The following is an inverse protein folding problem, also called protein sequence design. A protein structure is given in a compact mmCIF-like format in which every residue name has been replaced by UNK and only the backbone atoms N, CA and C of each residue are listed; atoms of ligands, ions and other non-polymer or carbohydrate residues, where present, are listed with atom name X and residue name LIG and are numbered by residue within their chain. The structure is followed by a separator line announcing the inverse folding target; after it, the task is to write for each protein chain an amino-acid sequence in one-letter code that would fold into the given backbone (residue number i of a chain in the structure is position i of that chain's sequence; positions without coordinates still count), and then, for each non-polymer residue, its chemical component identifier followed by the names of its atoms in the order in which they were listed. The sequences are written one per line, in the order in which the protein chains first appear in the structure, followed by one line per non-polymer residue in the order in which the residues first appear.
data_IF_472921627662
#
_entry.id   IF_472921627662
#
_cell.length_a   1.000
_cell.length_b   1.000
_cell.length_c   1.000
_cell.angle_alpha   90.00
_cell.angle_beta   90.00
_cell.angle_gamma   90.00
#
_symmetry.space_group_name_H-M   'P 1'
#
loop_
_entity.id
_entity.type
_entity.pdbx_description
1 polymer ?
#
# COMPACT_ATOMS: atom_id res chain seq x y z
N UNK A 1 6.29 0.76 2.06
CA UNK A 1 5.80 0.71 3.91
C UNK A 1 5.71 -1.32 3.65
N UNK A 2 5.69 -1.71 5.09
CA UNK A 2 5.67 -2.84 5.55
C UNK A 2 5.88 -3.91 4.33
N UNK A 3 7.09 -3.66 3.26
CA UNK A 3 7.41 -4.56 2.46
C UNK A 3 6.51 -5.09 1.52
N UNK A 4 5.42 -4.13 0.92
CA UNK A 4 4.78 -4.17 -0.14
C UNK A 4 5.48 -3.10 -1.31
N UNK A 5 5.02 -3.39 -2.40
CA UNK A 5 5.34 -2.37 -3.14
C UNK A 5 4.91 -1.24 -3.40
N UNK A 6 4.85 0.34 -3.85
CA UNK A 6 4.08 1.58 -3.57
C UNK A 6 5.00 2.05 -4.94
N UNK A 7 4.11 3.07 -5.52
CA UNK A 7 4.55 4.21 -6.32
C UNK A 7 4.34 5.28 -5.59
N UNK A 8 5.76 6.06 -5.91
CA UNK A 8 5.97 7.39 -4.49
C UNK A 8 6.85 8.18 -6.33
N UNK A 9 6.15 9.75 -5.88
CA UNK A 9 7.11 10.55 -6.91
C UNK A 9 8.10 10.34 -6.58
N UNK A 10 9.63 10.74 -7.72
CA UNK A 10 10.97 10.32 -7.67
C UNK A 10 11.67 11.42 -6.98
N UNK A 11 10.75 12.47 -6.48
CA UNK A 11 11.59 13.91 -5.59
C UNK A 11 11.35 13.10 -4.26
N UNK A 12 10.31 12.49 -3.97
CA UNK A 12 9.93 12.29 -2.30
C UNK A 12 10.25 10.78 -2.39
N UNK A 13 11.26 9.65 -3.00
CA UNK A 13 11.35 8.63 -2.89
C UNK A 13 11.75 8.24 -1.61
N UNK A 14 13.12 9.25 -1.27
CA UNK A 14 14.05 9.08 -0.17
C UNK A 14 13.63 8.80 0.93
N UNK A 15 12.47 10.02 1.32
CA UNK A 15 11.75 10.12 2.68
C UNK A 15 10.99 9.56 2.67
N UNK A 16 10.43 8.52 1.72
CA UNK A 16 9.20 7.82 1.97
C UNK A 16 9.93 6.32 2.15
N UNK A 17 11.01 6.38 0.92
CA UNK A 17 11.67 4.35 1.30
C UNK A 17 12.70 4.29 2.70
N UNK A 18 12.93 5.53 2.99
CA UNK A 18 14.97 4.94 4.26
C UNK A 18 14.18 4.71 5.35
N UNK A 19 12.82 5.40 6.07
CA UNK A 19 11.98 4.86 7.32
C UNK A 19 12.16 3.37 7.18
N UNK A 20 12.20 2.56 5.82
CA UNK A 20 11.41 1.19 5.78
C UNK A 20 12.45 0.47 5.15
N UNK A 21 13.97 0.93 5.49
CA UNK A 21 15.05 0.02 4.81
C UNK A 21 14.99 -1.53 5.54
N UNK A 22 14.98 -2.76 4.88
CA UNK A 22 15.17 -4.04 5.75
C UNK A 22 16.20 -4.28 6.56
N UNK A 23 15.97 -4.24 8.40
CA UNK A 23 17.10 -4.72 9.01
C UNK A 23 18.14 -6.29 8.67
N UNK A 24 19.22 -6.36 8.92
CA UNK A 24 20.35 -7.52 8.31
C UNK A 24 19.27 -8.95 8.82
N UNK A 25 18.81 -8.76 10.15
CA UNK A 25 17.62 -9.89 10.42
C UNK A 25 16.97 -10.19 10.26
N UNK A 26 16.31 -9.26 9.07
CA UNK A 26 14.91 -9.59 8.44
C UNK A 26 15.63 -9.83 7.08
N UNK A 27 16.68 -9.47 6.66
CA UNK A 27 17.17 -10.20 5.24
C UNK A 27 17.55 -11.39 5.14
N UNK A 28 18.49 -11.77 6.72
CA UNK A 28 18.84 -13.07 7.07
C UNK A 28 17.41 -13.68 7.13
N UNK A 29 16.30 -13.54 7.50
CA UNK A 29 15.37 -14.38 7.72
C UNK A 29 14.37 -14.86 6.19
N UNK A 30 14.28 -14.04 5.44
CA UNK A 30 14.37 -13.91 4.24
C UNK A 30 15.24 -14.84 3.43
N UNK A 31 16.35 -15.00 3.35
CA UNK A 31 17.68 -15.81 2.74
C UNK A 31 17.28 -17.13 3.76
N UNK A 32 17.39 -17.62 4.79
CA UNK A 32 17.02 -18.70 4.61
C UNK A 32 15.87 -19.27 4.34
N UNK A 33 14.70 -18.60 4.09
CA UNK A 33 13.25 -18.98 3.25
C UNK A 33 13.56 -19.40 1.89
N UNK A 34 14.95 -18.44 1.40
CA UNK A 34 15.44 -18.94 -0.18
C UNK A 34 16.32 -19.62 -0.21
N UNK A 35 16.48 -20.95 0.89
CA UNK A 35 17.88 -21.60 0.85
C UNK A 35 19.13 -20.73 -0.13
N UNK A 36 18.75 -19.67 1.14
CA UNK A 36 20.41 -18.98 0.62
C UNK A 36 21.08 -18.66 1.98
N UNK A 37 22.41 -18.70 2.03
CA UNK A 37 22.79 -18.43 3.24
C UNK A 37 24.01 -17.19 2.92
N UNK A 38 24.33 -16.74 3.54
CA UNK A 38 24.45 -14.87 3.77
C UNK A 38 25.61 -14.81 2.60
N UNK A 39 26.74 -15.53 1.98
CA UNK A 39 27.72 -15.86 1.36
C UNK A 39 26.53 -15.99 0.07
N UNK A 40 26.30 -16.89 -0.59
CA UNK A 40 24.89 -17.02 -1.51
C UNK A 40 24.52 -16.13 -1.33
N UNK A 41 23.58 -15.25 -0.46
CA UNK A 41 22.79 -14.03 -0.83
C UNK A 41 23.52 -12.91 -1.51
N UNK A 42 24.67 -12.57 -0.75
CA UNK A 42 25.71 -11.64 -1.39
C UNK A 42 26.10 -11.43 -2.58
N UNK A 43 26.84 -12.69 -2.94
CA UNK A 43 27.02 -13.09 -4.57
C UNK A 43 26.37 -12.90 -5.42
N UNK A 44 24.97 -13.68 -5.42
CA UNK A 44 23.69 -13.40 -6.14
C UNK A 44 23.36 -11.86 -6.36
N UNK A 45 23.26 -11.38 -5.20
CA UNK A 45 22.49 -9.66 -4.87
C UNK A 45 23.67 -8.99 -5.95
N UNK A 46 25.20 -9.24 -5.66
CA UNK A 46 26.00 -8.32 -6.29
C UNK A 46 26.19 -8.58 -7.80
N UNK A 47 26.07 -9.52 -8.19
CA UNK A 47 25.84 -9.82 -9.46
C UNK A 47 24.61 -9.26 -10.08
N UNK A 48 23.34 -9.51 -9.39
CA UNK A 48 22.19 -8.86 -10.16
C UNK A 48 21.95 -7.44 -10.32
N UNK A 49 22.94 -6.96 -9.32
CA UNK A 49 22.92 -5.01 -9.30
C UNK A 49 23.72 -4.80 -10.10
N UNK A 50 25.40 -5.38 -10.64
CA UNK A 50 26.22 -4.85 -11.44
C UNK A 50 25.45 -5.23 -12.57
N UNK A 51 24.69 -6.46 -13.08
CA UNK A 51 24.06 -6.63 -14.37
C UNK A 51 22.86 -5.79 -14.59
N UNK A 52 22.00 -5.63 -13.63
CA UNK A 52 20.62 -4.59 -13.77
C UNK A 52 20.81 -3.08 -14.21
N UNK A 53 22.00 -2.63 -15.07
CA UNK A 53 22.29 -1.01 -15.11
C UNK A 53 20.87 -0.76 -16.37
N UNK A 54 20.38 -1.57 -16.59
CA UNK A 54 19.17 -0.80 -17.36
C UNK A 54 17.93 -2.13 -17.10
N UNK A 55 16.54 -1.88 -17.18
CA UNK A 55 15.89 -2.62 -16.49
C UNK A 55 15.25 -4.12 -17.61
N UNK A 56 15.70 -5.06 -16.35
CA UNK A 56 15.31 -6.48 -17.04
C UNK A 56 14.49 -7.44 -16.54
N UNK A 57 14.14 -8.65 -17.05
CA UNK A 57 12.87 -9.62 -16.42
C UNK A 57 13.83 -10.26 -15.40
N UNK A 58 13.07 -10.62 -14.26
CA UNK A 58 13.55 -11.77 -13.73
C UNK A 58 13.88 -12.61 -14.23
N UNK A 59 13.74 -13.24 -15.12
CA UNK A 59 13.98 -14.20 -16.17
C UNK A 59 15.62 -14.36 -16.53
N UNK A 60 15.34 -12.74 -16.92
CA UNK A 60 17.01 -12.54 -16.99
C UNK A 60 17.72 -12.50 -16.56
N UNK A 61 17.53 -12.15 -15.05
CA UNK A 61 18.71 -12.29 -13.58
C UNK A 61 18.21 -13.75 -13.74
N UNK A 62 17.96 -14.81 -13.88
CA UNK A 62 17.96 -15.62 -12.94
C UNK A 62 19.15 -16.75 -13.10
N UNK A 63 19.79 -16.79 -14.22
CA UNK A 63 20.83 -17.08 -15.23
C UNK A 63 21.98 -16.41 -14.31
N UNK A 64 21.77 -15.06 -14.31
CA UNK A 64 23.31 -14.41 -13.81
C UNK A 64 23.29 -14.83 -11.96
N UNK A 65 22.55 -14.74 -11.63
CA UNK A 65 21.90 -15.37 -10.37
C UNK A 65 21.94 -16.33 -9.73
N UNK A 66 21.81 -17.80 -10.61
CA UNK A 66 22.00 -19.00 -10.01
C UNK A 66 20.45 -19.61 -9.50
N UNK A 67 19.69 -18.49 -9.13
CA UNK A 67 18.89 -18.87 -8.88
C UNK A 67 17.56 -18.27 -9.78
N UNK A 68 16.39 -19.38 -9.52
CA UNK A 68 15.17 -19.13 -9.99
C UNK A 68 13.67 -19.23 -9.44
N UNK A 69 12.90 -19.32 -9.83
CA UNK A 69 11.28 -19.45 -9.35
C UNK A 69 11.32 -18.08 -8.00
N UNK A 70 10.25 -18.72 -7.06
CA UNK A 70 10.21 -18.39 -5.96
C UNK A 70 11.39 -18.11 -5.22
N UNK A 71 12.51 -18.29 -5.74
CA UNK A 71 13.78 -17.84 -4.82
C UNK A 71 14.19 -16.76 -5.12
N UNK A 72 13.95 -16.65 -6.33
CA UNK A 72 13.89 -15.68 -7.47
C UNK A 72 13.27 -14.38 -6.78
N UNK A 73 12.23 -14.47 -6.85
CA UNK A 73 11.10 -13.39 -5.99
C UNK A 73 11.48 -12.81 -5.04
N UNK A 74 11.99 -13.92 -4.19
CA UNK A 74 12.52 -13.53 -2.65
C UNK A 74 13.46 -12.66 -2.75
N UNK A 75 15.03 -12.87 -3.71
CA UNK A 75 16.36 -12.22 -3.72
C UNK A 75 15.72 -10.91 -4.57
N UNK A 76 15.07 -10.82 -5.50
CA UNK A 76 14.67 -9.63 -5.66
C UNK A 76 14.00 -8.21 -4.67
N UNK A 77 13.01 -9.58 -4.20
CA UNK A 77 12.27 -8.56 -3.21
C UNK A 77 12.95 -8.49 -1.51
N UNK A 78 14.25 -8.41 -1.61
CA UNK A 78 15.66 -8.35 -0.45
C UNK A 78 16.17 -7.46 -0.84
N UNK A 79 17.03 -7.79 -2.51
CA UNK A 79 17.50 -6.12 -2.93
C UNK A 79 16.95 -5.43 -2.95
N UNK A 80 15.63 -4.85 -3.36
CA UNK A 80 14.78 -3.83 -3.22
C UNK A 80 13.98 -3.03 -1.87
N UNK A 81 14.57 -4.36 -0.84
CA UNK A 81 14.15 -3.61 0.52
C UNK A 81 15.37 -3.16 1.14
N UNK A 82 16.54 -3.78 0.37
CA UNK A 82 17.85 -2.87 0.84
C UNK A 82 17.80 -1.40 0.26
N UNK A 83 17.04 -1.19 -1.14
CA UNK A 83 17.31 0.18 -1.75
C UNK A 83 17.93 0.02 -2.56
N UNK A 84 18.68 -1.24 -3.14
CA UNK A 84 20.01 -1.57 -4.17
C UNK A 84 19.28 -1.83 -5.62
N UNK A 85 17.48 -1.55 -5.71
CA UNK A 85 17.27 -2.31 -6.59
C UNK A 85 15.89 -1.50 -6.94
N UNK A 86 15.25 -0.97 -7.86
CA UNK A 86 14.06 -0.61 -7.95
C UNK A 86 12.99 -1.56 -9.31
N UNK A 87 11.59 -1.73 -9.07
CA UNK A 87 11.05 -2.88 -9.89
C UNK A 87 10.08 -1.19 -10.79
N UNK A 88 10.39 -0.89 -12.10
CA UNK A 88 9.66 -0.49 -12.71
C UNK A 88 9.08 -1.33 -13.65
N UNK A 89 8.06 -0.34 -14.18
CA UNK A 89 6.99 -0.58 -15.45
C UNK A 89 7.16 -0.08 -16.49
N UNK A 90 6.58 -0.92 -17.77
CA UNK A 90 6.88 -0.17 -19.38
C UNK A 90 5.66 -0.71 -19.66
N UNK A 91 5.07 0.79 -19.51
CA UNK A 91 3.45 -0.28 -19.91
C UNK A 91 2.71 -0.67 -19.21
N UNK A 92 2.70 -1.36 -18.28
CA UNK A 92 1.57 -2.48 -17.46
C UNK A 92 2.48 -2.43 -16.17
N UNK A 93 1.69 -1.86 -15.14
CA UNK A 93 1.72 -2.30 -13.42
C UNK A 93 1.83 -3.64 -13.11
N UNK A 94 1.53 -4.47 -14.31
CA UNK A 94 0.96 -5.87 -13.80
C UNK A 94 2.48 -6.78 -13.61
N UNK A 95 2.48 -7.33 -12.26
CA UNK A 95 3.80 -7.80 -11.79
C UNK A 95 4.26 -8.54 -12.20
N UNK A 96 3.92 -9.75 -13.45
CA UNK A 96 4.29 -10.15 -14.39
C UNK A 96 5.53 -9.32 -15.40
N UNK A 97 4.66 -8.13 -15.61
CA UNK A 97 5.66 -7.17 -16.34
C UNK A 97 6.90 -6.38 -15.64
N UNK A 98 6.97 -6.68 -14.47
CA UNK A 98 7.84 -5.33 -13.83
C UNK A 98 9.41 -5.81 -14.03
N UNK A 99 9.89 -5.13 -14.33
CA UNK A 99 11.65 -4.94 -14.89
C UNK A 99 12.16 -4.82 -13.62
N UNK A 100 13.31 -4.88 -13.59
CA UNK A 100 14.37 -4.44 -12.40
C UNK A 100 15.97 -4.08 -12.87
N UNK A 101 15.88 -2.97 -11.86
CA UNK A 101 16.94 -2.32 -12.26
C UNK A 101 17.61 -1.71 -11.02
N UNK A 102 19.12 -1.99 -10.89
CA UNK A 102 20.20 -1.30 -9.77
C UNK A 102 19.64 0.38 -9.51
N UNK A 103 19.52 0.62 -8.39
CA UNK A 103 18.66 1.88 -7.75
C UNK A 103 19.93 2.92 -8.65
N UNK A 104 21.24 2.69 -8.15
CA UNK A 104 22.65 3.50 -8.58
C UNK A 104 22.64 3.35 -9.79
N UNK A 105 22.15 2.87 -10.82
CA UNK A 105 22.05 2.92 -12.28
C UNK A 105 21.11 3.91 -12.93
N UNK A 106 19.83 3.76 -12.37
CA UNK A 106 18.67 4.36 -12.86
C UNK A 106 18.19 5.90 -12.06
N UNK A 107 18.74 5.97 -10.91
CA UNK A 107 18.47 7.09 -9.53
C UNK A 107 19.21 6.83 -8.74
N UNK A 108 20.58 7.69 -8.84
CA UNK A 108 21.57 7.61 -7.63
C UNK A 108 20.91 8.66 -6.56
N UNK A 109 21.33 8.12 -5.42
CA UNK A 109 20.62 9.10 -4.24
C UNK A 109 19.51 9.43 -4.67
N UNK A 110 18.39 8.87 -4.78
CA UNK A 110 17.20 9.09 -5.00
C UNK A 110 16.17 8.52 -3.75
N UNK A 111 17.27 7.65 -3.10
CA UNK A 111 16.51 6.95 -1.81
C UNK A 111 17.27 7.50 -0.55
N UNK A 112 17.89 8.14 -1.23
CA UNK A 112 19.17 8.63 0.00
C UNK A 112 18.58 10.19 0.83
N UNK A 113 19.05 9.94 2.21
CA UNK A 113 18.57 10.49 3.19
C UNK A 113 19.23 11.04 4.20
N UNK A 114 19.37 12.08 4.41
CA UNK A 114 20.58 12.87 5.35
C UNK A 114 20.22 12.46 6.51
N UNK A 115 18.67 12.56 7.12
CA UNK A 115 18.01 12.45 8.63
C UNK A 115 17.10 11.32 8.28
N UNK A 116 16.77 10.16 8.77
CA UNK A 116 15.91 8.87 8.97
C UNK A 116 14.68 9.75 10.04
N UNK A 117 15.00 9.99 10.77
CA UNK A 117 14.21 10.58 11.77
C UNK A 117 13.52 11.91 11.37
N UNK A 118 13.87 12.55 10.35
CA UNK A 118 12.63 14.07 10.10
C UNK A 118 12.67 13.44 8.81
N UNK A 119 13.07 12.52 7.79
CA UNK A 119 12.20 11.94 7.04
C UNK A 119 11.00 10.45 7.68
N UNK A 120 10.57 9.81 8.66
CA UNK A 120 10.06 9.42 9.01
C UNK A 120 9.09 10.98 9.88
N UNK A 121 10.08 12.06 10.06
CA UNK A 121 8.74 13.53 10.96
C UNK A 121 7.62 14.26 9.18
N UNK A 122 8.45 14.10 8.14
CA UNK A 122 7.62 14.54 7.48
C UNK A 122 6.85 13.60 6.66
N UNK A 123 7.27 12.31 7.01
CA UNK A 123 5.98 11.15 6.70
C UNK A 123 4.62 11.40 7.87
N UNK A 124 5.19 11.82 8.77
CA UNK A 124 4.15 11.91 9.68
C UNK A 124 2.82 12.34 9.29
N UNK A 125 3.24 14.00 8.57
CA UNK A 125 2.44 14.96 8.41
C UNK A 125 2.08 14.35 7.05
N UNK A 126 2.36 14.11 6.25
CA UNK A 126 1.66 13.44 4.62
C UNK A 126 0.64 12.39 4.91
N UNK A 127 1.02 11.70 6.04
CA UNK A 127 0.36 10.62 6.30
C UNK A 127 -1.20 11.22 7.31
N UNK A 128 -1.19 12.16 7.82
CA UNK A 128 -1.99 13.31 8.76
C UNK A 128 -2.79 13.93 7.70
N UNK A 129 -2.12 14.24 6.82
CA UNK A 129 -2.95 14.81 5.72
C UNK A 129 -3.81 14.26 4.42
N UNK A 130 -3.08 12.88 4.75
CA UNK A 130 -3.93 12.09 3.39
C UNK A 130 -4.84 11.32 4.20
N UNK A 131 -5.05 10.95 5.45
CA UNK A 131 -5.86 9.93 6.09
C UNK A 131 -6.45 10.25 8.11
N UNK A 132 -5.89 11.88 8.24
CA UNK A 132 -6.27 12.70 9.50
C UNK A 132 -7.82 13.04 9.21
N UNK A 133 -8.02 13.06 10.57
CA UNK A 133 -7.51 12.78 11.63
C UNK A 133 -7.95 11.53 12.08
N UNK A 134 -5.97 11.30 12.88
CA UNK A 134 -5.54 9.37 12.91
C UNK A 134 -4.79 9.68 14.69
N UNK A 135 -5.01 8.14 14.70
CA UNK A 135 -4.16 7.99 15.94
C UNK A 135 -3.12 7.63 15.95
N UNK A 136 -2.24 7.98 16.70
CA UNK A 136 -0.72 7.05 16.35
C UNK A 136 -0.27 5.64 16.27
N UNK A 137 -1.57 5.08 17.10
CA UNK A 137 -1.37 3.82 16.44
C UNK A 137 -1.52 3.17 15.43
N UNK A 138 -2.58 4.47 14.55
CA UNK A 138 -2.89 3.68 12.85
C UNK A 138 -1.65 3.81 12.33
N UNK A 139 -0.65 5.14 12.69
CA UNK A 139 0.37 5.35 11.54
C UNK A 139 1.75 4.80 11.80
N UNK A 140 1.99 3.96 13.25
CA UNK A 140 2.36 2.72 13.82
C UNK A 140 1.89 1.46 12.78
N UNK A 141 0.70 1.69 12.31
CA UNK A 141 0.34 0.17 11.90
C UNK A 141 0.64 0.41 10.59
N UNK A 142 0.37 1.31 10.01
CA UNK A 142 0.30 1.75 8.25
C UNK A 142 1.99 1.73 7.93
N UNK A 143 2.81 2.21 8.40
CA UNK A 143 4.46 2.59 8.15
C UNK A 143 4.70 0.95 8.89
N UNK A 144 4.47 0.18 9.96
CA UNK A 144 4.75 -0.32 10.23
C UNK A 144 6.62 -0.93 11.06
N UNK A 145 6.39 0.68 11.82
CA UNK A 145 7.67 1.18 12.49
C UNK A 145 7.15 0.79 13.68
N UNK A 146 7.86 0.74 14.79
CA UNK A 146 8.00 0.79 16.51
C UNK A 146 6.92 1.77 16.77
N UNK A 147 6.03 1.96 17.70
CA UNK A 147 5.02 2.68 18.36
C UNK A 147 5.95 3.67 19.38
N UNK A 148 6.86 3.85 19.62
CA UNK A 148 7.79 4.60 19.91
C UNK A 148 8.27 5.75 18.94
N UNK A 149 8.83 5.30 17.77
CA UNK A 149 9.09 5.94 16.58
C UNK A 149 8.37 6.82 15.84
N UNK A 150 6.78 5.90 16.09
CA UNK A 150 5.46 6.72 14.93
C UNK A 150 5.09 7.69 16.70
N UNK A 151 5.04 7.75 17.38
CA UNK A 151 5.10 8.77 18.51
C UNK A 151 5.95 9.93 18.47
N UNK A 152 7.10 9.46 18.36
CA UNK A 152 8.29 10.47 18.23
C UNK A 152 7.84 11.10 16.91
N UNK A 153 7.87 10.65 15.86
CA UNK A 153 7.59 11.44 14.97
C UNK A 153 6.47 11.95 14.49
N UNK A 154 4.77 11.39 14.97
CA UNK A 154 3.76 12.29 15.28
C UNK A 154 4.02 13.65 16.21
N UNK A 155 4.67 13.38 17.46
CA UNK A 155 4.87 14.73 18.13
C UNK A 155 6.04 15.97 17.39
N UNK A 156 6.38 15.80 16.27
CA UNK A 156 6.83 16.64 15.45
C UNK A 156 6.11 17.76 14.57
N UNK A 157 4.91 17.04 14.55
CA UNK A 157 3.86 17.85 13.21
C UNK A 157 2.72 18.61 14.82
N UNK A 158 2.77 19.83 14.33
CA UNK A 158 1.91 20.71 15.38
C UNK A 158 0.50 20.03 14.89
N UNK A 159 -0.45 19.85 15.73
CA UNK A 159 -1.50 18.82 15.72
C UNK A 159 -2.98 19.38 16.72
N UNK A 160 -3.79 19.36 16.65
CA UNK A 160 -4.75 19.08 17.12
C UNK A 160 -5.52 17.73 17.53
N UNK A 161 -6.02 17.25 19.13
CA UNK A 161 -6.84 16.07 18.87
C UNK A 161 -8.04 16.71 19.15
N UNK A 162 -8.72 16.58 18.08
CA UNK A 162 -10.33 16.49 17.72
C UNK A 162 -11.45 15.72 18.12
N UNK A 163 -10.68 14.40 19.11
CA UNK A 163 -11.39 14.31 20.36
C UNK A 163 -10.50 12.63 20.16
N UNK A 164 -10.90 11.95 21.38
CA UNK A 164 -10.31 10.07 21.31
C UNK A 164 -9.09 10.05 20.97
N UNK A 165 -7.80 11.10 20.84
CA UNK A 165 -6.51 10.69 20.47
C UNK A 165 -6.35 10.81 19.06
N UNK A 166 -7.20 11.23 18.21
CA UNK A 166 -7.29 11.31 16.80
C UNK A 166 -6.60 12.76 16.63
N UNK A 167 -5.39 13.10 16.08
CA UNK A 167 -4.72 13.71 15.89
C UNK A 167 -4.55 14.38 14.38
N UNK A 168 -5.25 15.89 13.96
CA UNK A 168 -5.25 16.43 12.88
C UNK A 168 -3.92 17.19 13.03
N UNK A 169 -3.57 17.94 11.79
CA UNK A 169 -3.22 18.98 11.59
C UNK A 169 -3.29 20.25 11.90
N UNK A 170 -3.13 21.06 12.42
CA UNK A 170 -3.17 22.42 13.80
C UNK A 170 -4.24 23.27 12.08
N UNK A 171 -3.47 23.35 11.35
CA UNK A 171 -4.34 24.10 9.96
C UNK A 171 -4.86 23.69 9.06
N UNK A 172 -5.49 22.38 9.29
CA UNK A 172 -6.32 21.75 8.66
C UNK A 172 -7.50 21.74 9.52
N UNK A 173 -7.73 22.53 10.92
CA UNK A 173 -8.71 22.34 11.75
C UNK A 173 -10.09 23.72 11.23
N UNK A 174 -9.42 24.62 10.92
CA UNK A 174 -10.47 25.53 10.25
C UNK A 174 -11.51 24.59 9.36
N UNK A 175 -10.92 23.98 8.24
CA UNK A 175 -11.15 23.32 7.19
C UNK A 175 -12.13 21.96 7.34
N UNK A 176 -11.72 21.37 8.52
CA UNK A 176 -12.43 20.21 9.07
C UNK A 176 -13.57 20.55 9.80
N UNK A 177 -13.42 21.86 11.05
CA UNK A 177 -14.97 22.39 11.15
C UNK A 177 -15.44 22.35 10.69
N UNK A 178 -15.58 22.84 9.08
CA UNK A 178 -16.54 23.42 8.45
C UNK A 178 -17.33 22.62 7.54
N UNK A 179 -16.73 21.18 7.56
CA UNK A 179 -16.78 20.45 6.37
C UNK A 179 -18.49 19.86 6.57
N UNK A 180 -19.03 19.55 5.38
CA UNK A 180 -20.64 19.12 5.76
C UNK A 180 -20.16 17.70 5.13
N UNK A 181 -20.80 16.37 5.60
CA UNK A 181 -20.62 15.29 5.69
C UNK A 181 -21.09 15.17 4.25
N UNK A 182 -21.08 14.11 3.62
CA UNK A 182 -21.52 13.97 2.28
C UNK A 182 -22.68 13.37 2.39
N UNK A 183 -23.82 13.81 1.54
CA UNK A 183 -24.56 13.05 1.84
C UNK A 183 -24.88 12.44 0.02
N UNK A 184 -26.18 11.60 0.01
CA UNK A 184 -26.73 11.08 -1.65
C UNK A 184 -25.49 10.70 -2.33
N UNK A 185 -24.00 10.77 -1.97
CA UNK A 185 -22.92 10.42 -3.27
C UNK A 185 -22.47 8.65 -3.26
N UNK A 186 -22.27 8.23 -3.92
CA UNK A 186 -21.68 7.12 -4.42
C UNK A 186 -20.43 6.98 -4.92
N UNK A 187 -19.33 6.17 -4.36
CA UNK A 187 -18.01 6.10 -5.66
C UNK A 187 -17.38 4.37 -4.94
N UNK A 188 -16.69 4.34 -6.20
CA UNK A 188 -16.66 3.08 -6.49
C UNK A 188 -14.78 3.10 -6.01
N UNK A 189 -14.26 2.35 -5.11
CA UNK A 189 -12.92 2.26 -4.98
C UNK A 189 -11.86 1.02 -5.33
N UNK A 190 -11.09 1.09 -6.14
CA UNK A 190 -10.74 -0.11 -6.34
C UNK A 190 -9.89 -1.13 -5.27
N UNK A 191 -9.23 -2.43 -5.63
CA UNK A 191 -8.77 -2.71 -4.76
C UNK A 191 -7.62 -2.52 -4.18
N UNK A 192 -7.16 -2.59 -2.95
CA UNK A 192 -5.84 -1.96 -2.64
C UNK A 192 -6.17 -0.34 -1.73
N UNK A 193 -7.21 0.23 -2.87
CA UNK A 193 -7.55 2.04 -2.82
C UNK A 193 -6.51 2.59 -1.44
N UNK A 194 -6.04 3.39 -1.26
CA UNK A 194 -5.19 4.30 -0.25
C UNK A 194 -6.39 4.61 0.58
N UNK A 195 -7.84 5.02 0.56
CA UNK A 195 -8.72 5.42 1.68
C UNK A 195 -8.80 4.16 2.62
N UNK A 196 -8.35 3.18 2.01
CA UNK A 196 -9.19 1.55 2.61
C UNK A 196 -8.18 1.49 3.55
N UNK A 197 -6.45 1.67 3.20
CA UNK A 197 -5.72 1.70 3.38
C UNK A 197 -4.73 1.97 4.73
N UNK A 198 -5.40 3.12 5.42
CA UNK A 198 -4.71 3.95 6.04
C UNK A 198 -4.74 3.78 7.66
N UNK A 199 -5.62 2.81 7.72
CA UNK A 199 -5.89 2.40 9.64
C UNK A 199 -5.59 1.18 10.01
N UNK A 200 -4.96 1.28 11.20
CA UNK A 200 -5.02 -0.13 11.85
C UNK A 200 -6.71 -0.83 11.92
N UNK A 201 -6.58 -2.27 12.16
CA UNK A 201 -7.85 -2.73 12.19
C UNK A 201 -8.85 -2.27 13.15
N UNK A 202 -8.48 -2.33 14.28
CA UNK A 202 -9.47 -1.81 15.08
C UNK A 202 -9.72 0.14 15.18
N UNK A 203 -9.10 1.04 14.04
CA UNK A 203 -9.23 2.38 13.38
C UNK A 203 -9.96 2.14 12.26
N UNK A 204 -10.46 1.02 11.87
CA UNK A 204 -11.29 1.39 10.45
C UNK A 204 -12.60 1.22 10.64
N UNK A 205 -13.20 1.04 12.38
CA UNK A 205 -14.68 1.30 11.85
C UNK A 205 -15.12 2.78 11.82
N UNK A 206 -14.19 3.74 11.34
CA UNK A 206 -14.38 5.32 10.82
C UNK A 206 -15.02 5.30 9.32
N UNK A 207 -14.28 3.69 8.67
CA UNK A 207 -14.53 3.59 7.43
C UNK A 207 -15.88 2.36 6.99
N UNK A 208 -15.94 1.77 8.31
CA UNK A 208 -16.72 0.20 7.78
C UNK A 208 -17.15 -0.24 9.66
N UNK A 209 -18.15 -0.57 9.58
CA UNK A 209 -19.16 -1.16 10.82
C UNK A 209 -18.12 -2.22 10.80
N UNK A 210 -17.49 -2.58 12.23
CA UNK A 210 -16.36 -3.76 12.45
C UNK A 210 -17.28 -4.69 12.02
N UNK A 211 -18.64 -5.78 12.04
CA UNK A 211 -18.54 -6.91 11.51
C UNK A 211 -19.00 -6.72 9.99
N UNK A 212 -18.59 -5.71 9.56
CA UNK A 212 -18.68 -5.77 7.95
C UNK A 212 -16.90 -5.62 7.48
N UNK A 213 -16.15 -5.58 8.28
CA UNK A 213 -15.18 -5.49 8.34
C UNK A 213 -14.15 -6.78 7.82
N UNK A 214 -14.79 -8.09 8.32
CA UNK A 214 -14.68 -9.29 7.29
C UNK A 214 -14.73 -9.38 5.81
N UNK A 215 -15.81 -8.65 5.89
CA UNK A 215 -16.20 -8.69 4.19
C UNK A 215 -14.89 -7.58 3.31
N UNK A 216 -14.38 -7.09 3.68
CA UNK A 216 -13.43 -5.91 2.99
C UNK A 216 -12.29 -6.14 3.33
N UNK A 217 -11.71 -6.84 4.42
CA UNK A 217 -10.27 -7.56 4.62
C UNK A 217 -10.34 -9.32 4.47
N UNK A 218 -9.16 -9.48 3.77
CA UNK A 218 -9.37 -10.71 3.85
C UNK A 218 -8.02 -11.15 5.35
N UNK A 219 -9.16 -11.76 6.03
CA UNK A 219 -8.22 -12.66 7.54
C UNK A 219 -7.73 -13.81 6.52
N UNK A 220 -7.00 -14.64 6.68
CA UNK A 220 -5.57 -15.74 6.44
C UNK A 220 -7.01 -17.09 6.07
N UNK A 221 -7.23 -17.43 4.95
CA UNK A 221 -8.22 -18.45 4.40
C UNK A 221 -9.25 -18.04 4.10
N UNK A 222 -9.89 -17.02 4.38
CA UNK A 222 -10.94 -16.74 3.90
C UNK A 222 -11.87 -15.67 3.09
N UNK A 223 -12.52 -16.71 2.27
CA UNK A 223 -13.30 -15.71 0.96
C UNK A 223 -14.21 -14.69 1.49
N UNK A 224 -14.01 -13.68 1.01
CA UNK A 224 -15.00 -12.48 1.08
C UNK A 224 -16.19 -12.80 -0.20
N UNK A 225 -17.57 -13.16 0.50
CA UNK A 225 -18.79 -13.06 -0.74
C UNK A 225 -18.41 -12.23 -1.93
N UNK A 226 -18.60 -12.99 -3.00
CA UNK A 226 -18.79 -12.42 -4.31
C UNK A 226 -17.22 -12.12 -4.98
N UNK A 227 -15.96 -12.33 -4.03
CA UNK A 227 -14.94 -12.11 -4.71
C UNK A 227 -14.48 -14.01 -5.43
N UNK A 228 -13.98 -13.35 -6.87
CA UNK A 228 -13.34 -14.66 -7.64
C UNK A 228 -11.99 -15.22 -7.09
N UNK A 229 -11.80 -14.57 -6.54
CA UNK A 229 -10.15 -15.33 -5.95
C UNK A 229 -9.91 -15.77 -4.48
N UNK A 230 -8.72 -16.80 -4.36
CA UNK A 230 -8.54 -17.00 -2.32
C UNK A 230 -7.46 -15.70 -2.50
N UNK A 231 -7.87 -14.39 -1.66
CA UNK A 231 -7.14 -13.62 -1.52
C UNK A 231 -6.70 -13.77 -0.71
N UNK A 232 -5.08 -12.89 -0.98
CA UNK A 232 -4.47 -13.26 0.25
C UNK A 232 -4.52 -12.23 1.13
N UNK A 233 -3.64 -13.01 2.28
CA UNK A 233 -4.09 -12.51 3.52
C UNK A 233 -2.89 -10.96 3.78
N UNK A 234 -4.32 -10.15 4.30
CA UNK A 234 -4.27 -8.57 4.14
C UNK A 234 -4.24 -8.11 2.58
N UNK A 235 -5.11 -8.61 1.65
CA UNK A 235 -6.13 -7.98 0.84
C UNK A 235 -6.92 -7.09 1.55
N UNK A 236 -7.23 -5.89 0.74
CA UNK A 236 -8.60 -4.84 0.84
C UNK A 236 -9.17 -5.20 -0.68
N UNK A 237 -10.43 -5.35 -0.29
CA UNK A 237 -11.21 -5.69 -1.52
C UNK A 237 -11.70 -4.30 -2.05
N UNK A 238 -12.07 -4.57 -3.43
CA UNK A 238 -12.42 -2.79 -4.14
C UNK A 238 -14.27 -2.69 -3.29
N UNK A 239 -14.36 -1.91 -2.80
CA UNK A 239 -15.46 -1.08 -1.78
C UNK A 239 -16.32 0.07 -2.68
N UNK A 240 -17.54 -0.47 -2.25
CA UNK A 240 -18.77 0.81 -2.69
C UNK A 240 -18.84 1.70 -1.19
N UNK A 241 -18.62 2.82 -1.52
CA UNK A 241 -18.95 4.05 -0.89
C UNK A 241 -19.97 4.45 -0.60
N UNK A 242 -21.24 4.64 0.27
CA UNK A 242 -22.32 5.91 0.11
C UNK A 242 -22.07 6.46 1.54
N UNK A 243 -21.87 7.69 1.30
CA UNK A 243 -21.75 8.83 1.88
C UNK A 243 -20.65 9.11 2.44
N UNK A 244 -19.35 8.29 1.83
CA UNK A 244 -18.25 8.25 3.10
C UNK A 244 -17.97 7.21 3.60
N UNK A 245 -19.16 6.13 4.12
CA UNK A 245 -19.11 4.85 4.42
C UNK A 245 -19.53 3.49 3.98
N UNK A 246 -18.20 2.35 3.88
CA UNK A 246 -18.18 1.30 3.04
C UNK A 246 -19.87 0.66 3.44
N UNK A 247 -20.53 0.60 2.43
CA UNK A 247 -22.12 -0.46 2.23
C UNK A 247 -21.85 -1.80 1.55
N UNK A 248 -20.80 -2.04 0.63
CA UNK A 248 -20.38 -3.23 0.15
C UNK A 248 -19.40 -3.51 -0.64
N UNK A 249 -18.96 -4.58 -1.16
CA UNK A 249 -17.72 -4.71 -2.03
C UNK A 249 -18.57 -4.66 -3.73
N UNK A 250 -17.48 -4.66 -4.26
CA UNK A 250 -17.69 -4.97 -5.98
C UNK A 250 -16.80 -5.78 -6.75
N UNK A 251 -16.75 -6.12 -7.89
CA UNK A 251 -15.62 -6.93 -9.04
C UNK A 251 -16.45 -6.13 -10.36
N UNK A 252 -15.22 -5.79 -11.06
CA UNK A 252 -15.50 -5.85 -12.53
C UNK A 252 -14.56 -6.63 -13.51
N UNK A 253 -15.36 -7.33 -14.35
CA UNK A 253 -14.13 -8.00 -15.56
C UNK A 253 -14.49 -7.28 -17.05
N UNK A 254 -14.19 -6.63 -17.30
CA UNK A 254 -14.18 -6.16 -19.22
C UNK A 254 -15.54 -7.46 -19.48
N UNK A 255 -15.80 -7.85 -19.02
CA UNK A 255 -17.82 -8.83 -19.61
C UNK A 255 -18.85 -8.21 -18.64
N UNK A 256 -18.32 -8.68 -17.38
CA UNK A 256 -19.15 -8.81 -16.36
C UNK A 256 -18.86 -8.01 -15.08
N UNK A 257 -19.90 -6.70 -14.69
CA UNK A 257 -19.58 -5.89 -13.10
C UNK A 257 -20.77 -6.66 -12.36
N UNK A 258 -20.38 -7.21 -10.91
CA UNK A 258 -21.02 -7.71 -9.65
C UNK A 258 -20.88 -6.92 -8.45
N UNK A 259 -21.71 -6.50 -7.76
CA UNK A 259 -21.67 -5.84 -6.20
C UNK A 259 -22.39 -6.81 -5.38
N UNK A 260 -21.44 -7.25 -4.46
CA UNK A 260 -22.12 -7.42 -2.99
C UNK A 260 -22.32 -6.38 -2.44
N UNK A 261 -23.54 -5.54 -1.72
CA UNK A 261 -23.94 -5.06 -0.78
C UNK A 261 -23.60 -5.51 0.97
N UNK A 262 -23.89 -5.14 1.88
CA UNK A 262 -23.33 -5.59 2.91
C UNK A 262 -25.47 -5.75 3.72
N UNK A 263 -25.48 -4.84 3.24
CA UNK A 263 -27.15 -4.53 3.25
C UNK A 263 -28.31 -4.16 2.70
N UNK A 264 -29.42 -4.02 2.42
CA UNK A 264 -30.19 -3.23 1.71
C UNK A 264 -30.40 -1.81 1.19
N UNK A 265 -30.16 -1.35 0.04
CA UNK A 265 -30.05 -0.18 -0.26
C UNK A 265 -31.84 0.59 -1.00
N UNK A 266 -31.46 2.00 -0.91
CA UNK A 266 -32.40 2.13 -1.75
C UNK A 266 -32.54 2.29 -3.12
N UNK A 267 -33.62 2.94 -3.96
CA UNK A 267 -33.41 2.38 -5.51
C UNK A 267 -32.81 3.60 -5.56
N UNK A 268 -32.84 4.90 -5.06
CA UNK A 268 -32.00 6.04 -5.72
C UNK A 268 -30.27 5.82 -5.25
N UNK A 269 -30.44 5.00 -4.40
CA UNK A 269 -28.72 4.68 -3.85
C UNK A 269 -28.18 3.65 -5.04
N UNK A 270 -29.06 2.51 -5.38
CA UNK A 270 -28.47 1.51 -6.41
C UNK A 270 -28.51 2.24 -7.50
N UNK A 271 -29.12 2.90 -8.69
CA UNK A 271 -28.94 3.65 -9.31
C UNK A 271 -27.77 4.27 -9.81
N UNK A 272 -27.83 5.00 -8.84
CA UNK A 272 -26.30 5.69 -8.79
C UNK A 272 -24.83 5.12 -8.48
N UNK A 273 -24.95 3.36 -7.90
CA UNK A 273 -24.17 2.49 -7.96
C UNK A 273 -23.68 1.98 -9.58
N UNK A 274 -25.16 2.01 -9.69
CA UNK A 274 -25.24 0.28 -11.50
C UNK A 274 -24.40 2.18 -12.45
N UNK A 275 -24.76 3.31 -12.05
CA UNK A 275 -23.71 4.46 -13.08
C UNK A 275 -22.56 4.43 -12.85
N UNK A 276 -22.10 4.46 -11.45
CA UNK A 276 -20.75 4.20 -11.04
C UNK A 276 -19.53 3.23 -12.03
N UNK A 277 -20.59 1.93 -11.95
CA UNK A 277 -20.34 0.99 -12.45
C UNK A 277 -20.01 1.19 -14.02
N UNK A 278 -20.91 1.66 -14.49
CA UNK A 278 -21.42 1.84 -16.20
C UNK A 278 -19.75 2.88 -16.40
N UNK A 279 -19.59 3.71 -15.49
CA UNK A 279 -18.45 4.99 -15.59
C UNK A 279 -16.64 3.85 -15.61
N UNK A 280 -16.67 3.07 -14.68
CA UNK A 280 -15.49 2.33 -14.67
C UNK A 280 -15.64 1.43 -15.69
N UNK A 281 -16.41 0.93 -16.06
CA UNK A 281 -16.53 0.09 -17.24
C UNK A 281 -16.02 0.38 -18.80
N UNK A 282 -16.22 1.66 -19.03
CA UNK A 282 -16.01 1.93 -20.01
C UNK A 282 -14.51 2.68 -19.92
N UNK A 283 -13.98 2.86 -18.68
CA UNK A 283 -12.29 3.03 -19.02
C UNK A 283 -11.58 1.83 -18.62
N UNK A 284 -12.11 0.52 -18.68
CA UNK A 284 -11.68 -0.54 -19.12
C UNK A 284 -11.82 -1.61 -20.10
N UNK A 285 -12.87 -0.72 -20.85
CA UNK A 285 -13.18 -1.41 -22.50
C UNK A 285 -12.03 -0.81 -23.52
N UNK A 286 -10.66 0.38 -23.54
CA UNK A 286 -9.73 0.44 -24.03
C UNK A 286 -9.03 0.39 -23.59
#
# INVERSE_FOLDING_TARGET
MRGSLFLVPSDTAGRVFAPFQASAARVLTRMRRAELDDEGYRAASERIVATASLPLLPRELEDVAGVSGVRMSLLLRTIRAEGRMLAVAQGSLRAAQLRYVATASWAAGALEVDDVDAALAALAGDYLRGYGPARPADFAWWTGVGTAAAARALATVDTVDVGNGLLLPRNDEPAFSGITAPRNTVDLLPKWDAYTMGFAPDGRARLVHLHNQPQMYVRQGVMAPGQPNVGLSGDGYPVVLVDGEAVGTWNVTVREATVHLFDTVGPATRRRIDERLADVRSLLAD
#
